data_IF_855389067870
#
_entry.id   IF_855389067870
#
_cell.length_a   1.000
_cell.length_b   1.000
_cell.length_c   1.000
_cell.angle_alpha   90.00
_cell.angle_beta   90.00
_cell.angle_gamma   90.00
#
_symmetry.space_group_name_H-M   'P 1'
#
loop_
_entity.id
_entity.type
_entity.pdbx_description
1 polymer ?
#
# COMPACT_ATOMS: atom_id res chain seq x y z
N UNK A 1 5.32 -2.50 17.66
CA UNK A 1 3.71 -2.67 17.08
C UNK A 1 3.88 -2.17 15.86
N UNK A 2 3.21 -3.03 14.68
CA UNK A 2 2.96 -2.53 13.51
C UNK A 2 2.29 -1.14 13.33
N UNK A 3 2.50 -0.33 12.84
CA UNK A 3 2.00 0.94 12.52
C UNK A 3 0.14 0.37 12.14
N UNK A 4 -0.60 1.45 11.93
CA UNK A 4 -2.24 1.14 11.15
C UNK A 4 -2.10 1.28 9.67
N UNK A 5 -2.93 0.62 9.27
CA UNK A 5 -2.98 0.72 7.99
C UNK A 5 -3.52 1.73 7.37
N UNK A 6 -4.76 2.62 8.27
CA UNK A 6 -5.44 3.49 7.62
C UNK A 6 -5.11 4.92 9.43
N UNK A 7 -4.81 5.77 9.06
CA UNK A 7 -5.07 7.07 9.83
C UNK A 7 -6.40 7.81 9.16
N UNK A 8 -7.19 8.08 10.31
CA UNK A 8 -8.30 9.46 10.18
C UNK A 8 -8.36 10.44 10.82
N UNK A 9 -8.64 11.99 10.02
CA UNK A 9 -8.39 12.78 11.15
C UNK A 9 -9.49 14.07 10.64
N UNK A 10 -9.83 15.54 11.99
CA UNK A 10 -10.95 16.08 10.93
C UNK A 10 -10.17 17.29 11.45
N UNK A 11 -10.47 18.16 10.10
CA UNK A 11 -9.90 19.50 9.79
C UNK A 11 -11.37 20.64 10.02
N UNK A 12 -10.72 21.37 10.73
CA UNK A 12 -11.53 22.76 10.49
C UNK A 12 -12.04 23.52 9.42
N UNK A 13 -13.33 23.92 8.99
CA UNK A 13 -13.48 24.75 7.36
C UNK A 13 -12.54 26.06 7.62
N UNK A 14 -11.24 26.38 7.32
CA UNK A 14 -10.18 27.18 7.20
C UNK A 14 -9.28 26.77 6.01
N UNK A 15 -8.47 27.99 5.38
CA UNK A 15 -7.52 27.76 4.78
C UNK A 15 -6.05 27.24 5.21
N UNK A 16 -6.26 27.12 6.58
CA UNK A 16 -4.92 26.95 7.48
C UNK A 16 -5.01 26.01 7.98
N UNK A 17 -6.42 24.94 7.13
CA UNK A 17 -6.46 23.09 7.29
C UNK A 17 -5.72 22.76 6.03
N UNK A 18 -5.05 23.35 5.22
CA UNK A 18 -4.22 22.78 4.05
C UNK A 18 -3.29 22.74 4.59
N UNK A 19 -2.33 23.36 4.75
CA UNK A 19 -0.76 23.44 4.93
C UNK A 19 -0.90 22.27 6.90
N UNK A 20 -1.92 21.90 7.76
CA UNK A 20 -1.75 21.23 8.65
C UNK A 20 -2.43 19.83 7.09
N UNK A 21 -2.75 19.42 6.53
CA UNK A 21 -3.28 18.16 6.12
C UNK A 21 -2.19 17.79 5.25
N UNK A 22 -1.54 18.58 4.66
CA UNK A 22 0.29 18.83 4.07
C UNK A 22 1.25 17.99 5.60
N UNK A 23 1.04 18.92 6.77
CA UNK A 23 2.26 17.70 7.43
C UNK A 23 1.42 17.12 8.20
N UNK A 24 0.13 16.64 8.66
CA UNK A 24 -0.55 15.23 8.67
C UNK A 24 0.22 13.82 7.79
N UNK A 25 -0.42 14.01 6.59
CA UNK A 25 0.23 13.10 5.25
C UNK A 25 1.86 13.37 5.64
N UNK A 26 2.64 13.99 5.46
CA UNK A 26 4.02 14.29 5.81
C UNK A 26 4.47 12.87 6.88
N UNK A 27 3.85 13.31 8.20
CA UNK A 27 4.53 12.45 8.98
C UNK A 27 3.42 10.86 9.15
N UNK A 28 2.52 10.75 8.40
CA UNK A 28 2.00 9.51 8.24
C UNK A 28 2.82 8.99 7.41
N UNK A 29 3.21 9.36 6.28
CA UNK A 29 3.74 8.65 5.27
C UNK A 29 5.28 8.24 5.44
N UNK A 30 5.82 8.82 6.46
CA UNK A 30 6.92 9.32 6.95
C UNK A 30 7.45 7.99 7.82
N UNK A 31 6.18 7.73 8.74
CA UNK A 31 6.03 6.43 9.30
C UNK A 31 6.11 5.53 8.81
N UNK A 32 5.25 5.78 7.62
CA UNK A 32 5.47 4.14 6.84
C UNK A 32 6.55 3.88 5.75
N UNK A 33 7.34 5.16 5.93
CA UNK A 33 8.79 4.66 5.35
C UNK A 33 7.97 4.95 3.61
N UNK A 34 7.43 5.51 3.16
CA UNK A 34 7.11 5.89 1.67
C UNK A 34 8.31 6.47 1.28
N UNK A 35 8.39 6.12 -0.11
CA UNK A 35 9.21 6.87 -1.51
C UNK A 35 8.85 8.44 -1.17
N UNK A 36 9.84 9.36 -1.24
CA UNK A 36 10.05 10.57 -1.26
C UNK A 36 9.00 10.73 -2.50
N UNK A 37 9.14 10.59 -3.68
CA UNK A 37 8.55 11.24 -4.51
C UNK A 37 7.08 10.44 -5.12
N UNK A 38 6.59 9.78 -4.02
CA UNK A 38 5.31 9.48 -3.55
C UNK A 38 4.55 9.88 -2.44
N UNK A 39 5.13 10.26 -1.72
CA UNK A 39 5.24 11.67 -0.25
C UNK A 39 4.51 12.87 -0.93
N UNK A 40 5.71 13.54 -1.91
CA UNK A 40 5.56 14.66 -2.02
C UNK A 40 4.12 14.51 -3.59
N UNK A 41 3.90 13.49 -4.11
CA UNK A 41 2.38 13.74 -4.72
C UNK A 41 1.25 13.83 -3.85
N UNK A 42 1.47 12.53 -2.59
CA UNK A 42 0.61 12.35 -2.06
C UNK A 42 0.15 13.66 -1.20
N UNK A 43 1.65 14.46 -1.23
CA UNK A 43 0.98 16.05 -0.06
C UNK A 43 0.52 16.70 -1.38
N UNK A 44 0.77 16.83 -2.49
CA UNK A 44 -0.07 17.96 -3.39
C UNK A 44 -1.24 17.54 -3.59
N UNK A 45 -1.69 16.00 -3.89
CA UNK A 45 -3.04 15.54 -4.12
C UNK A 45 -4.28 15.97 -3.05
N UNK A 46 -3.77 15.51 -1.43
CA UNK A 46 -4.34 16.14 -0.85
C UNK A 46 -4.91 17.75 -0.48
N UNK A 47 -3.71 18.38 -0.81
CA UNK A 47 -3.80 19.57 -0.31
C UNK A 47 -5.04 20.37 -1.61
N UNK A 48 -4.68 19.51 -3.04
CA UNK A 48 -6.13 19.81 -4.00
C UNK A 48 -7.46 19.45 -3.43
N UNK A 49 -7.22 18.41 -3.29
CA UNK A 49 -8.66 17.60 -2.27
C UNK A 49 -9.08 18.67 -1.37
N UNK A 50 -8.30 18.90 -0.14
CA UNK A 50 -9.00 19.70 1.02
C UNK A 50 -9.47 21.02 0.65
N UNK A 51 -8.66 21.27 -0.60
CA UNK A 51 -8.66 23.14 -0.96
C UNK A 51 -10.49 22.95 -1.56
N UNK A 52 -10.40 22.18 -2.68
CA UNK A 52 -12.02 21.20 -3.28
C UNK A 52 -12.94 21.45 -1.93
N UNK A 53 -12.39 20.79 -0.93
CA UNK A 53 -13.39 19.78 0.05
C UNK A 53 -13.90 21.49 0.24
N UNK A 54 -12.92 22.45 0.91
CA UNK A 54 -13.39 23.61 1.58
C UNK A 54 -13.78 24.59 0.92
N UNK A 55 -14.01 24.84 -0.41
CA UNK A 55 -14.51 25.65 -1.43
C UNK A 55 -16.51 25.77 -1.56
N UNK A 56 -16.67 24.25 -1.16
CA UNK A 56 -18.28 23.92 -0.57
C UNK A 56 -18.88 24.13 0.29
N UNK A 57 -20.04 24.74 0.06
CA UNK A 57 -20.79 25.84 1.14
C UNK A 57 -21.29 24.95 1.59
N UNK A 58 -21.61 24.64 3.04
CA UNK A 58 -22.05 23.80 3.99
C UNK A 58 -22.44 24.52 5.33
N UNK A 59 -23.09 24.08 6.55
CA UNK A 59 -23.46 24.55 7.58
C UNK A 59 -21.75 25.02 8.52
N UNK A 60 -21.77 26.30 9.12
CA UNK A 60 -20.60 26.22 10.00
C UNK A 60 -20.04 25.33 10.66
N UNK A 61 -20.48 24.54 11.02
CA UNK A 61 -20.35 23.40 12.48
C UNK A 61 -19.59 22.33 11.43
N UNK A 62 -19.81 21.92 10.16
CA UNK A 62 -19.19 20.70 9.65
C UNK A 62 -17.86 20.87 9.59
N UNK A 63 -17.02 19.96 9.66
CA UNK A 63 -15.57 20.15 9.52
C UNK A 63 -15.07 19.16 8.08
N UNK A 64 -14.26 19.20 7.73
CA UNK A 64 -13.42 18.19 6.56
C UNK A 64 -13.04 16.89 7.10
N UNK A 65 -13.54 15.48 6.59
CA UNK A 65 -12.54 14.35 7.03
C UNK A 65 -11.76 14.04 6.24
N UNK A 66 -10.58 13.61 6.80
CA UNK A 66 -9.42 13.20 5.90
C UNK A 66 -9.01 11.32 6.46
N UNK A 67 -9.17 10.56 5.60
CA UNK A 67 -8.62 9.26 5.60
C UNK A 67 -7.51 8.97 4.86
N UNK A 68 -6.24 8.47 5.09
CA UNK A 68 -5.25 7.82 4.56
C UNK A 68 -4.96 6.41 5.05
N UNK A 69 -5.15 5.73 4.10
CA UNK A 69 -4.87 3.89 4.00
C UNK A 69 -4.02 3.48 3.03
N UNK A 70 -3.26 2.76 3.49
CA UNK A 70 -2.59 1.65 2.59
C UNK A 70 -2.85 0.09 2.38
N UNK A 71 -3.20 -0.11 1.51
CA UNK A 71 -3.27 -1.53 0.54
C UNK A 71 -1.55 -2.37 1.15
N UNK A 72 -1.45 -2.58 1.50
CA UNK A 72 0.23 -3.40 1.63
C UNK A 72 -0.27 -4.62 0.63
N UNK A 73 -1.25 -5.42 0.12
CA UNK A 73 -1.55 -6.60 -0.57
C UNK A 73 -1.20 -5.74 -2.28
N UNK A 74 -1.95 -4.63 -2.20
CA UNK A 74 -2.37 -4.04 -4.09
C UNK A 74 -0.98 -3.03 -4.21
N UNK A 75 -0.25 -3.01 -2.74
CA UNK A 75 0.87 -1.50 -3.14
C UNK A 75 0.26 -0.05 -3.80
N UNK A 76 -1.13 0.16 -2.68
CA UNK A 76 -1.75 1.13 -3.31
C UNK A 76 -2.21 2.20 -1.71
N UNK A 77 -1.58 3.73 -1.77
CA UNK A 77 -2.02 4.69 -0.94
C UNK A 77 -3.69 5.21 -1.34
N UNK A 78 -4.29 4.94 -0.60
CA UNK A 78 -5.22 6.01 -0.51
C UNK A 78 -5.64 6.99 0.69
N UNK A 79 -5.59 8.33 -0.38
CA UNK A 79 -6.23 9.47 -0.01
C UNK A 79 -7.69 9.89 -0.18
N UNK A 80 -8.54 10.16 0.84
CA UNK A 80 -9.70 10.42 1.44
C UNK A 80 -10.21 11.61 1.76
N UNK A 81 -11.04 12.33 1.39
CA UNK A 81 -11.60 13.93 1.89
C UNK A 81 -13.07 13.65 1.45
N UNK A 82 -13.66 14.14 2.71
CA UNK A 82 -15.20 13.98 2.93
C UNK A 82 -15.43 15.38 3.48
N UNK A 83 -16.67 15.76 3.18
CA UNK A 83 -17.22 16.95 3.03
C UNK A 83 -19.01 16.79 2.60
N UNK A 84 -19.52 18.15 4.16
CA UNK A 84 -21.05 17.45 4.05
C UNK A 84 -21.92 18.42 3.14
N UNK A 85 -21.01 18.66 2.10
CA UNK A 85 -21.80 19.50 0.49
C UNK A 85 -22.53 18.65 -0.33
N UNK A 86 -23.35 18.92 -1.16
CA UNK A 86 -24.39 18.26 -2.10
C UNK A 86 -23.42 18.36 -3.52
N UNK A 87 -23.17 18.00 -4.75
CA UNK A 87 -22.52 17.92 -5.76
C UNK A 87 -21.49 16.95 -5.89
N UNK A 88 -20.97 17.15 -7.72
CA UNK A 88 -19.88 16.35 -7.85
C UNK A 88 -18.95 17.85 -7.64
N UNK A 89 -17.44 16.68 -7.58
CA UNK A 89 -16.23 17.84 -7.74
C UNK A 89 -16.48 17.99 -9.48
N UNK A 90 -16.11 19.36 -10.06
CA UNK A 90 -15.96 19.79 -10.93
C UNK A 90 -14.39 19.59 -12.18
N UNK A 91 -14.39 18.45 -12.81
CA UNK A 91 -12.92 18.76 -13.36
C UNK A 91 -13.15 19.73 -14.87
N UNK A 92 -12.33 21.05 -14.57
CA UNK A 92 -12.64 22.04 -15.47
C UNK A 92 -11.24 22.36 -16.15
N UNK A 93 -11.28 22.30 -17.67
CA UNK A 93 -10.05 22.49 -18.67
C UNK A 93 -9.24 23.57 -18.36
N UNK A 94 -7.90 23.83 -19.15
CA UNK A 94 -7.37 25.04 -18.89
C UNK A 94 -7.82 26.03 -19.95
N UNK A 95 -8.37 27.04 -19.42
CA UNK A 95 -8.77 27.82 -20.72
C UNK A 95 -10.42 28.86 -19.65
N UNK A 96 -10.72 28.44 -18.43
CA UNK A 96 -11.84 29.24 -17.94
C UNK A 96 -11.05 30.03 -16.87
N UNK A 97 -10.80 31.71 -16.98
CA UNK A 97 -10.34 33.05 -15.92
C UNK A 97 -10.85 32.64 -14.36
N UNK A 98 -11.45 31.16 -14.12
CA UNK A 98 -11.57 31.21 -12.68
C UNK A 98 -10.78 29.85 -12.09
N UNK A 99 -9.58 30.91 -11.36
CA UNK A 99 -9.02 29.66 -10.40
C UNK A 99 -8.88 28.79 -9.80
N UNK A 100 -10.43 28.21 -9.94
CA UNK A 100 -11.36 27.06 -8.84
C UNK A 100 -10.76 25.78 -9.64
N UNK A 101 -10.28 25.35 -10.90
CA UNK A 101 -11.00 24.27 -11.78
C UNK A 101 -9.45 23.54 -11.80
N UNK A 102 -8.30 23.83 -11.37
CA UNK A 102 -7.09 23.45 -11.72
C UNK A 102 -6.63 21.94 -10.73
N UNK A 103 -7.07 22.29 -9.31
CA UNK A 103 -6.82 21.42 -8.66
C UNK A 103 -7.09 19.73 -8.83
N UNK A 104 -7.98 19.50 -9.58
CA UNK A 104 -8.07 17.78 -10.01
C UNK A 104 -7.84 18.08 -11.29
N UNK A 105 -7.15 18.75 -12.08
CA UNK A 105 -6.58 18.24 -13.32
C UNK A 105 -5.17 17.69 -12.55
N UNK A 106 -4.69 18.57 -11.69
CA UNK A 106 -2.97 17.58 -10.92
C UNK A 106 -3.90 16.37 -10.29
N UNK A 107 -4.99 15.92 -9.82
CA UNK A 107 -5.06 15.05 -9.05
C UNK A 107 -5.58 13.66 -10.05
N UNK A 108 -6.15 14.04 -11.21
CA UNK A 108 -5.91 13.15 -12.50
C UNK A 108 -4.78 12.87 -13.23
N UNK A 109 -4.10 13.69 -13.01
CA UNK A 109 -2.55 14.05 -13.71
C UNK A 109 -1.78 12.40 -12.78
N UNK A 110 -2.01 12.55 -11.53
CA UNK A 110 -1.08 12.18 -10.55
C UNK A 110 -1.62 10.52 -9.99
N UNK A 111 -3.01 10.38 -9.80
CA UNK A 111 -3.54 9.32 -9.29
C UNK A 111 -3.46 8.04 -10.36
N UNK A 112 -3.87 7.12 -9.74
CA UNK A 112 -3.38 5.55 -10.49
C UNK A 112 -5.02 5.76 -10.93
N UNK A 113 -5.66 5.84 -9.90
CA UNK A 113 -7.43 6.83 -9.86
C UNK A 113 -7.81 7.69 -8.90
N UNK A 114 -9.14 7.54 -9.31
CA UNK A 114 -9.36 8.52 -8.33
C UNK A 114 -11.29 8.85 -8.35
N UNK A 115 -11.89 8.95 -7.69
CA UNK A 115 -13.71 9.27 -8.18
C UNK A 115 -14.08 9.56 -6.31
N UNK A 116 -15.41 9.98 -6.32
CA UNK A 116 -16.37 10.19 -5.90
C UNK A 116 -17.53 8.91 -5.41
N UNK A 117 -17.38 9.09 -4.15
CA UNK A 117 -18.11 8.28 -3.28
C UNK A 117 -19.47 8.83 -2.25
N UNK A 118 -20.68 8.42 -2.39
CA UNK A 118 -21.56 9.22 -1.07
C UNK A 118 -20.33 8.53 0.05
N UNK A 119 -20.73 10.22 1.03
CA UNK A 119 -20.12 9.47 2.26
C UNK A 119 -20.89 8.67 3.36
N UNK A 120 -19.85 8.05 3.80
CA UNK A 120 -20.32 6.63 4.40
C UNK A 120 -21.11 7.52 5.61
N UNK A 121 -22.13 7.13 6.35
CA UNK A 121 -22.84 7.52 7.59
C UNK A 121 -23.64 8.74 7.69
N UNK A 122 -24.15 9.87 6.66
CA UNK A 122 -24.26 11.06 6.54
C UNK A 122 -24.28 11.53 4.97
N UNK A 123 -24.62 12.78 4.85
CA UNK A 123 -25.06 14.04 4.17
C UNK A 123 -23.77 14.22 3.91
N UNK A 124 -23.37 14.11 2.40
CA UNK A 124 -22.20 14.48 1.59
C UNK A 124 -21.30 13.60 0.73
N UNK A 125 -20.68 14.12 0.24
CA UNK A 125 -19.60 13.21 -0.43
C UNK A 125 -17.94 13.21 0.14
N UNK A 126 -17.81 11.84 -0.51
CA UNK A 126 -16.11 11.55 -0.67
C UNK A 126 -15.29 11.90 -1.73
N UNK A 127 -14.46 12.50 -1.80
CA UNK A 127 -13.77 12.31 -2.95
C UNK A 127 -12.14 12.00 -2.76
N UNK A 128 -12.01 10.56 -3.53
CA UNK A 128 -10.69 9.90 -3.30
C UNK A 128 -10.12 9.83 -4.18
N UNK A 129 -8.93 9.48 -4.25
CA UNK A 129 -7.35 9.42 -5.32
C UNK A 129 -6.71 8.60 -4.48
N UNK A 130 -5.98 7.21 -5.30
CA UNK A 130 -5.20 6.34 -4.98
C UNK A 130 -4.24 6.85 -5.87
N UNK A 131 -2.63 6.35 -5.15
CA UNK A 131 -1.66 6.46 -5.65
C UNK A 131 -0.92 5.30 -5.34
N UNK A 132 -0.06 4.15 -6.77
CA UNK A 132 0.74 3.29 -6.77
C UNK A 132 2.00 3.76 -5.96
N UNK A 133 2.00 2.70 -4.72
CA UNK A 133 3.18 2.43 -3.55
C UNK A 133 3.75 1.76 -3.54
N UNK A 134 4.32 0.75 -4.28
CA UNK A 134 5.11 -0.44 -4.04
C UNK A 134 5.89 -0.66 -3.11
N UNK A 135 6.28 0.60 -3.06
CA UNK A 135 7.22 0.58 -1.79
C UNK A 135 6.57 0.31 -0.75
N UNK A 136 5.37 0.60 -0.29
CA UNK A 136 4.33 0.51 0.77
C UNK A 136 3.84 -1.17 1.17
N UNK A 137 4.37 -1.78 -0.31
CA UNK A 137 4.06 -3.50 -0.02
C UNK A 137 4.60 -3.76 1.48
N UNK A 138 3.40 -4.80 2.14
CA UNK A 138 4.33 -5.22 3.02
C UNK A 138 5.40 -6.10 2.31
N UNK A 139 6.49 -6.05 3.13
CA UNK A 139 7.65 -6.98 3.54
C UNK A 139 7.04 -8.63 2.87
N UNK A 140 6.48 -9.29 1.74
CA UNK A 140 5.50 -9.92 1.44
C UNK A 140 5.29 -10.84 2.45
N UNK A 141 3.95 -10.56 3.60
CA UNK A 141 3.82 -11.08 4.44
C UNK A 141 3.58 -13.44 4.28
N UNK A 142 4.78 -13.78 4.59
CA UNK A 142 5.14 -15.04 3.60
C UNK A 142 3.39 -15.52 4.01
N UNK A 143 2.94 -16.95 3.86
CA UNK A 143 1.88 -17.63 4.06
C UNK A 143 2.64 -18.77 5.00
N UNK A 144 2.14 -18.82 6.33
CA UNK A 144 2.04 -20.18 7.45
C UNK A 144 1.80 -21.55 6.22
N UNK A 145 2.47 -22.32 5.93
CA UNK A 145 2.30 -23.44 5.21
C UNK A 145 3.35 -24.68 6.07
N UNK A 146 2.51 -25.67 6.08
CA UNK A 146 3.01 -26.69 6.97
C UNK A 146 3.89 -27.49 6.37
N UNK A 147 4.93 -27.64 7.15
CA UNK A 147 6.94 -27.78 6.30
C UNK A 147 6.72 -29.04 5.16
N UNK A 148 5.68 -29.89 5.57
CA UNK A 148 5.62 -30.84 3.86
C UNK A 148 4.95 -30.02 2.86
N UNK A 149 4.61 -29.68 3.17
CA UNK A 149 4.28 -28.24 1.33
C UNK A 149 5.15 -27.66 0.74
N UNK A 150 6.04 -27.21 1.39
CA UNK A 150 7.39 -26.71 1.13
C UNK A 150 8.21 -27.19 -0.22
N UNK A 151 8.26 -26.58 -1.20
CA UNK A 151 8.97 -27.00 -2.29
C UNK A 151 10.14 -26.34 -2.85
N UNK A 152 11.31 -26.85 -3.51
CA UNK A 152 12.38 -25.86 -3.95
C UNK A 152 11.86 -24.73 -4.37
N UNK A 153 12.93 -23.80 -4.38
CA UNK A 153 12.87 -22.69 -5.02
C UNK A 153 12.05 -21.67 -4.15
N UNK A 154 10.95 -22.38 -3.29
CA UNK A 154 10.54 -21.19 -2.21
C UNK A 154 11.47 -20.54 -1.05
N UNK A 155 11.07 -19.32 -0.48
CA UNK A 155 12.09 -18.72 0.53
C UNK A 155 11.33 -19.16 1.94
N UNK A 156 11.65 -19.63 3.05
CA UNK A 156 11.40 -19.56 4.42
C UNK A 156 11.62 -18.48 5.17
N UNK A 157 11.51 -18.48 6.37
CA UNK A 157 11.64 -17.77 7.25
C UNK A 157 12.34 -18.30 8.29
N UNK A 158 13.81 -17.98 8.40
CA UNK A 158 14.46 -18.90 9.65
C UNK A 158 15.01 -17.77 10.28
N UNK A 159 14.64 -17.99 11.50
CA UNK A 159 15.92 -16.93 12.80
C UNK A 159 15.27 -14.93 12.17
N UNK A 160 14.34 -15.19 11.63
CA UNK A 160 13.81 -13.63 11.34
C UNK A 160 14.39 -13.40 9.45
N UNK A 161 14.95 -13.87 9.24
CA UNK A 161 15.73 -14.26 7.54
C UNK A 161 14.96 -15.02 7.10
N UNK A 162 15.01 -14.55 5.59
CA UNK A 162 14.39 -15.21 4.24
C UNK A 162 15.62 -15.85 3.88
N UNK A 163 15.48 -17.19 3.65
CA UNK A 163 16.26 -18.22 3.03
C UNK A 163 15.03 -19.24 1.91
N UNK A 164 16.10 -19.44 0.92
CA UNK A 164 15.55 -19.98 -0.46
C UNK A 164 16.01 -21.80 -0.36
N UNK A 165 15.31 -22.47 -0.14
CA UNK A 165 14.95 -23.66 -0.41
C UNK A 165 15.84 -24.39 -1.69
N UNK A 166 16.96 -25.12 -1.31
CA UNK A 166 17.59 -25.73 -2.34
C UNK A 166 17.16 -27.06 -2.34
N UNK A 167 16.87 -27.71 -1.35
CA UNK A 167 16.47 -29.27 -1.37
C UNK A 167 15.77 -29.81 0.05
N UNK A 168 14.45 -30.45 -0.26
CA UNK A 168 13.49 -30.94 0.44
C UNK A 168 13.37 -32.32 0.57
N UNK A 169 13.40 -32.95 2.04
CA UNK A 169 13.41 -34.59 1.73
C UNK A 169 13.13 -34.57 2.96
N UNK A 170 12.11 -36.03 3.07
CA UNK A 170 11.69 -36.33 4.30
C UNK A 170 12.81 -37.60 4.76
N UNK A 171 12.63 -37.41 6.53
CA UNK A 171 12.94 -38.31 6.91
C UNK A 171 12.11 -38.40 8.16
N UNK A 172 12.23 -39.97 8.82
CA UNK A 172 11.55 -40.56 10.23
C UNK A 172 12.28 -39.69 11.44
N UNK A 173 11.05 -39.49 12.06
CA UNK A 173 11.47 -38.49 13.57
C UNK A 173 11.10 -39.49 14.52
N UNK A 174 11.84 -39.19 15.50
CA UNK A 174 12.29 -40.30 16.41
C UNK A 174 11.08 -40.71 17.32
N UNK A 175 10.23 -39.67 17.40
CA UNK A 175 8.61 -39.73 18.49
C UNK A 175 7.82 -40.49 17.47
N UNK A 176 8.09 -40.97 16.29
CA UNK A 176 7.01 -41.30 15.52
C UNK A 176 6.66 -40.13 14.47
N UNK A 177 6.42 -40.26 13.20
CA UNK A 177 5.98 -39.20 12.15
C UNK A 177 7.03 -39.21 11.55
N UNK A 178 6.68 -38.28 10.43
CA UNK A 178 7.63 -37.45 9.20
C UNK A 178 8.52 -36.44 10.37
N UNK A 179 9.56 -35.89 9.58
CA UNK A 179 10.30 -34.73 9.68
C UNK A 179 10.81 -34.58 7.74
N UNK A 180 10.36 -32.83 7.66
CA UNK A 180 11.15 -32.27 6.72
C UNK A 180 12.70 -31.78 6.93
N UNK A 181 13.40 -31.91 6.05
CA UNK A 181 15.15 -31.48 6.47
C UNK A 181 14.89 -30.99 5.04
N UNK A 182 14.90 -29.50 5.25
CA UNK A 182 15.39 -28.16 4.08
C UNK A 182 16.79 -28.05 4.27
N UNK A 183 16.96 -28.49 3.00
CA UNK A 183 18.17 -27.68 2.60
C UNK A 183 18.44 -26.09 1.93
N UNK A 184 18.72 -24.86 2.57
CA UNK A 184 19.04 -23.65 2.45
C UNK A 184 20.02 -23.19 1.99
N UNK A 185 19.83 -21.85 1.52
CA UNK A 185 20.80 -21.31 0.20
C UNK A 185 21.77 -20.69 1.65
N UNK A 186 21.62 -20.31 2.70
CA UNK A 186 23.13 -20.08 3.47
C UNK A 186 22.53 -20.71 5.13
N UNK A 187 23.61 -21.06 5.81
CA UNK A 187 22.86 -21.76 6.82
C UNK A 187 23.29 -22.99 7.05
N UNK A 188 22.74 -23.40 7.97
CA UNK A 188 22.49 -25.30 8.74
C UNK A 188 21.05 -25.27 7.86
N UNK A 189 20.84 -26.80 7.88
CA UNK A 189 19.43 -27.43 6.94
C UNK A 189 18.83 -27.07 8.11
N UNK A 190 17.52 -26.76 7.96
CA UNK A 190 16.25 -26.64 8.66
C UNK A 190 15.86 -28.15 9.11
N UNK A 191 15.40 -28.66 10.13
CA UNK A 191 15.12 -30.30 10.54
C UNK A 191 13.62 -29.54 11.44
N UNK A 192 12.58 -29.98 10.69
CA UNK A 192 11.19 -29.57 11.82
C UNK A 192 10.38 -30.89 11.44
N UNK A 193 9.36 -30.98 12.05
CA UNK A 193 7.99 -32.10 11.97
C UNK A 193 7.34 -31.25 10.62
N UNK A 194 6.84 -32.26 10.38
CA UNK A 194 6.13 -32.37 8.65
C UNK A 194 5.28 -31.63 9.02
N UNK A 195 4.59 -31.04 9.80
CA UNK A 195 2.85 -30.48 10.49
C UNK A 195 3.17 -29.28 11.17
N UNK A 196 4.65 -28.72 11.19
CA UNK A 196 4.67 -27.85 11.98
C UNK A 196 4.50 -26.50 10.85
N UNK A 197 3.95 -24.99 11.42
CA UNK A 197 4.04 -24.33 10.05
C UNK A 197 5.35 -23.46 10.24
N UNK A 198 5.47 -23.26 8.30
CA UNK A 198 6.55 -22.46 8.68
C UNK A 198 5.95 -21.21 7.55
N UNK A 199 6.69 -19.71 7.56
CA UNK A 199 6.34 -18.66 7.04
C UNK A 199 7.11 -18.64 5.34
N UNK A 200 6.13 -18.70 4.60
CA UNK A 200 6.75 -18.98 2.83
C UNK A 200 6.92 -18.24 2.22
N UNK A 201 7.52 -18.03 0.98
CA UNK A 201 7.31 -16.95 0.19
C UNK A 201 7.72 -17.84 -1.44
N UNK A 202 6.21 -17.20 -2.55
CA UNK A 202 6.85 -17.96 -3.78
C UNK A 202 7.61 -17.05 -4.60
N UNK A 203 8.42 -15.85 -3.66
CA UNK A 203 9.40 -15.51 -4.36
C UNK A 203 10.70 -15.53 -5.03
N UNK A 204 10.91 -16.69 -5.19
CA UNK A 204 12.46 -17.53 -5.16
C UNK A 204 12.65 -17.31 -6.51
N UNK A 205 13.61 -16.56 -7.06
CA UNK A 205 14.32 -16.59 -8.25
C UNK A 205 13.77 -15.26 -9.45
N UNK A 206 14.43 -14.47 -9.45
CA UNK A 206 14.25 -14.17 -10.83
C UNK A 206 14.19 -15.38 -12.26
N UNK A 207 12.84 -15.11 -13.11
CA UNK A 207 13.18 -16.03 -14.26
C UNK A 207 14.09 -15.56 -15.13
N UNK A 208 15.60 -16.13 -15.38
CA UNK A 208 16.70 -15.84 -15.91
C UNK A 208 16.01 -16.80 -17.33
N UNK A 209 15.60 -15.60 -18.37
CA UNK A 209 15.22 -16.67 -19.44
C UNK A 209 16.62 -16.74 -19.97
N UNK A 210 16.57 -18.43 -20.18
CA UNK A 210 17.32 -19.10 -21.34
C UNK A 210 16.63 -18.71 -22.79
N UNK A 211 17.75 -18.41 -23.32
CA UNK A 211 17.69 -18.65 -25.33
C UNK A 211 18.11 -17.09 -25.72
N UNK A 212 18.88 -17.25 -26.71
CA UNK A 212 19.68 -17.79 -26.95
C UNK A 212 21.26 -16.84 -27.85
N UNK A 213 22.08 -17.74 -27.96
CA UNK A 213 23.53 -17.06 -28.51
C UNK A 213 23.05 -17.16 -30.03
N UNK A 214 23.10 -15.92 -30.43
CA UNK A 214 23.08 -15.98 -31.81
C UNK A 214 24.37 -14.83 -32.40
N UNK A 215 24.98 -16.06 -32.87
CA UNK A 215 26.52 -15.56 -33.99
C UNK A 215 26.41 -14.49 -34.86
N UNK A 216 27.21 -13.55 -35.22
CA UNK A 216 26.96 -12.88 -36.00
C UNK A 216 27.36 -13.61 -37.48
N UNK A 217 27.13 -12.89 -38.13
CA UNK A 217 26.65 -12.82 -39.86
C UNK A 217 27.99 -11.80 -40.23
#
# INVERSE_FOLDING_TARGET
MAAPNEVTFRLTRCRRSVPRARALVHAVLGEWRVDQDILEAAELMLSELVTNALRVRVPSDRQVGVRIARSLEDGLLRLEVSDAGSGRPEVRAPGDEEAGGRGLLLVEALAHRWGVDERAGGIGKTVWAELKAPDIVAEPVGREVAVVMVRHGQRVRVLGEWRTVRTVRTEPYAAGGLAVVLGLDEGPALRVPAAEPLTVRDDGVPSAREGGKGTPG
#
